data_IF_335774128667
#
_entry.id   IF_335774128667
#
_cell.length_a   1.000
_cell.length_b   1.000
_cell.length_c   1.000
_cell.angle_alpha   90.00
_cell.angle_beta   90.00
_cell.angle_gamma   90.00
#
_symmetry.space_group_name_H-M   'P 1'
#
loop_
_entity.id
_entity.type
_entity.pdbx_description
1 polymer ?
#
# COMPACT_ATOMS: atom_id res chain seq x y z
N UNK A 1 20.57 -9.92 -18.70
CA UNK A 1 20.92 -10.07 -17.53
C UNK A 1 21.02 -8.62 -16.78
N UNK A 2 19.80 -8.36 -16.18
CA UNK A 2 20.43 -6.95 -15.20
C UNK A 2 20.83 -7.32 -14.28
N UNK A 3 21.87 -7.26 -13.29
CA UNK A 3 22.22 -7.54 -11.95
C UNK A 3 21.61 -6.25 -11.31
N UNK A 4 21.01 -7.26 -10.52
CA UNK A 4 19.57 -6.69 -9.40
C UNK A 4 20.89 -6.70 -8.49
N UNK A 5 21.41 -5.28 -8.10
CA UNK A 5 22.23 -4.79 -7.02
C UNK A 5 20.70 -4.34 -5.86
N UNK A 6 20.82 -4.97 -4.92
CA UNK A 6 19.76 -4.95 -3.97
C UNK A 6 20.48 -3.30 -3.20
N UNK A 7 19.44 -2.36 -3.69
CA UNK A 7 19.98 -1.02 -3.19
C UNK A 7 19.82 -0.79 -1.83
N UNK A 8 20.87 -0.59 -0.88
CA UNK A 8 20.75 -0.39 0.17
C UNK A 8 19.92 0.43 0.76
N UNK A 9 19.95 1.78 0.15
CA UNK A 9 19.06 3.13 0.41
C UNK A 9 18.54 3.50 -0.62
N UNK A 10 17.50 4.43 -0.21
CA UNK A 10 16.54 4.99 -1.45
C UNK A 10 17.78 5.71 -2.54
N UNK A 11 18.29 6.38 -1.74
CA UNK A 11 19.33 7.79 -2.77
C UNK A 11 20.28 6.29 -4.09
N UNK A 12 20.04 5.15 -4.15
CA UNK A 12 20.75 3.89 -4.67
C UNK A 12 20.27 3.33 -5.71
N UNK A 13 18.68 3.53 -5.72
CA UNK A 13 17.62 3.23 -6.80
C UNK A 13 18.06 4.16 -8.09
N UNK A 14 18.24 2.92 -8.88
CA UNK A 14 18.63 3.23 -10.62
C UNK A 14 17.09 2.95 -11.63
N UNK A 15 17.12 3.60 -12.46
CA UNK A 15 15.77 3.53 -13.26
C UNK A 15 15.79 2.08 -13.69
N UNK A 16 16.57 1.49 -13.87
CA UNK A 16 16.63 0.16 -13.92
C UNK A 16 15.77 -1.19 -13.32
N UNK A 17 16.36 -0.62 -11.32
CA UNK A 17 15.93 -1.44 -10.43
C UNK A 17 14.23 -1.38 -10.38
N UNK A 18 13.38 -2.12 -11.35
CA UNK A 18 12.26 -2.23 -11.79
C UNK A 18 11.67 -3.21 -10.58
N UNK A 19 10.52 -3.32 -9.72
CA UNK A 19 10.13 -4.87 -9.00
C UNK A 19 9.77 -5.55 -9.72
N UNK A 20 10.01 -6.60 -9.28
CA UNK A 20 10.56 -8.12 -10.14
C UNK A 20 9.40 -8.72 -9.33
N UNK A 21 9.18 -9.71 -9.63
CA UNK A 21 8.57 -11.00 -8.64
C UNK A 21 9.64 -11.40 -7.69
N UNK A 22 10.56 -11.95 -8.17
CA UNK A 22 11.56 -12.17 -7.05
C UNK A 22 11.16 -11.31 -5.68
N UNK A 23 11.31 -10.17 -6.06
CA UNK A 23 11.72 -8.83 -4.91
C UNK A 23 10.08 -9.40 -3.58
N UNK A 24 9.09 -9.91 -4.89
CA UNK A 24 7.82 -10.11 -3.56
C UNK A 24 8.29 -11.54 -2.94
N UNK A 25 8.52 -12.48 -3.74
CA UNK A 25 9.17 -13.22 -2.77
C UNK A 25 10.16 -13.58 -1.48
N UNK A 26 10.87 -12.72 -2.09
CA UNK A 26 12.02 -12.01 -0.65
C UNK A 26 10.84 -11.53 0.31
N UNK A 27 10.38 -10.31 0.04
CA UNK A 27 9.35 -9.75 0.97
C UNK A 27 8.34 -10.77 2.02
N UNK A 28 7.88 -11.51 0.84
CA UNK A 28 6.55 -12.82 1.37
C UNK A 28 7.46 -13.54 2.53
N UNK A 29 8.93 -14.22 2.18
CA UNK A 29 9.22 -15.28 3.23
C UNK A 29 9.92 -14.35 4.47
N UNK A 30 10.19 -13.14 4.40
CA UNK A 30 10.86 -12.26 5.61
C UNK A 30 9.77 -12.07 6.05
N UNK A 31 8.37 -11.92 5.85
CA UNK A 31 7.28 -11.82 6.52
C UNK A 31 6.79 -12.78 7.21
N UNK A 32 7.64 -14.10 6.72
CA UNK A 32 6.94 -15.38 7.29
C UNK A 32 7.95 -15.71 8.18
N UNK A 33 9.28 -15.21 7.77
CA UNK A 33 10.38 -15.00 9.00
C UNK A 33 10.05 -14.64 10.04
N UNK A 34 9.22 -13.29 9.97
CA UNK A 34 8.95 -12.52 10.93
C UNK A 34 7.70 -13.25 11.99
N UNK A 35 7.15 -14.08 11.68
CA UNK A 35 5.68 -14.72 12.22
C UNK A 35 4.94 -13.81 11.74
N UNK A 36 4.53 -12.78 10.49
CA UNK A 36 3.26 -11.95 10.53
C UNK A 36 1.91 -12.79 10.16
N UNK A 37 1.29 -12.65 10.68
CA UNK A 37 0.24 -13.25 10.49
C UNK A 37 -0.85 -12.60 9.51
N UNK A 38 -1.37 -13.35 8.46
CA UNK A 38 -1.92 -13.77 7.42
C UNK A 38 -3.14 -13.34 7.48
N UNK A 39 -4.18 -12.77 6.18
CA UNK A 39 -5.39 -12.21 6.16
C UNK A 39 -5.71 -13.32 5.32
N UNK A 40 -6.45 -14.39 6.14
CA UNK A 40 -7.08 -15.74 5.60
C UNK A 40 -5.87 -16.56 4.18
N UNK A 41 -4.83 -16.81 5.16
CA UNK A 41 -3.46 -16.86 4.30
C UNK A 41 -2.77 -16.36 3.37
N UNK A 42 -3.60 -15.14 3.31
CA UNK A 42 -2.81 -14.03 2.30
C UNK A 42 -2.26 -12.88 3.03
N UNK A 43 -1.20 -12.38 2.96
CA UNK A 43 -0.65 -11.14 2.68
C UNK A 43 -1.77 -10.08 1.71
N UNK A 44 -1.37 -8.36 2.35
CA UNK A 44 -2.14 -7.56 1.19
C UNK A 44 -0.85 -6.58 0.88
N UNK A 45 -1.05 -5.92 -0.29
CA UNK A 45 0.03 -5.36 -1.18
C UNK A 45 -0.41 -4.13 -1.59
N UNK A 46 -0.05 -2.93 -1.95
CA UNK A 46 -0.66 -2.12 -2.02
C UNK A 46 0.53 -1.43 -3.22
N UNK A 47 0.54 -1.49 -4.26
CA UNK A 47 1.03 -1.30 -5.30
C UNK A 47 0.74 0.23 -6.23
N UNK A 48 1.45 1.00 -6.60
CA UNK A 48 1.19 2.03 -8.18
C UNK A 48 1.03 0.88 -9.15
N UNK A 49 0.05 1.77 -10.12
CA UNK A 49 -0.60 1.14 -11.54
C UNK A 49 0.86 1.49 -12.32
N UNK A 50 1.90 2.22 -12.22
CA UNK A 50 3.13 2.28 -13.47
C UNK A 50 3.94 0.82 -12.80
N UNK A 51 4.15 0.69 -11.64
CA UNK A 51 5.08 -0.61 -11.12
C UNK A 51 4.33 -1.81 -11.22
N UNK A 52 3.05 -1.80 -11.22
CA UNK A 52 2.00 -2.86 -11.23
C UNK A 52 1.68 -3.33 -13.09
N UNK A 53 2.05 -2.15 -13.99
CA UNK A 53 2.35 -2.40 -15.71
C UNK A 53 3.81 -3.56 -15.74
N UNK A 54 4.64 -2.92 -15.05
CA UNK A 54 6.02 -3.36 -14.83
C UNK A 54 6.10 -4.98 -14.51
N UNK A 55 5.76 -5.38 -13.55
CA UNK A 55 5.41 -6.70 -12.86
C UNK A 55 4.52 -7.07 -13.83
N UNK A 56 3.56 -6.93 -14.36
CA UNK A 56 2.91 -7.88 -15.55
C UNK A 56 3.37 -7.93 -16.72
N UNK A 57 4.41 -7.15 -17.40
CA UNK A 57 5.01 -7.06 -18.56
C UNK A 57 6.27 -7.87 -18.45
N UNK A 58 6.63 -8.21 -16.95
CA UNK A 58 7.93 -9.30 -16.62
C UNK A 58 7.73 -10.53 -17.62
N UNK A 59 8.64 -11.09 -18.44
CA UNK A 59 8.79 -12.61 -18.90
C UNK A 59 9.45 -13.70 -18.56
N UNK A 60 9.34 -15.07 -18.49
CA UNK A 60 10.17 -15.42 -18.00
C UNK A 60 9.58 -16.64 -16.77
N UNK A 61 10.06 -17.85 -16.57
CA UNK A 61 9.87 -18.48 -16.04
C UNK A 61 10.09 -18.50 -14.53
N UNK A 62 8.84 -19.00 -13.59
CA UNK A 62 7.99 -17.91 -12.45
C UNK A 62 7.92 -16.76 -12.64
N UNK A 63 7.29 -15.72 -13.23
CA UNK A 63 7.76 -14.10 -13.38
C UNK A 63 5.73 -14.20 -13.08
N UNK A 64 5.40 -13.14 -12.64
CA UNK A 64 4.17 -12.62 -12.43
C UNK A 64 2.98 -12.93 -13.10
N UNK A 65 3.11 -13.67 -14.47
CA UNK A 65 2.33 -14.26 -15.70
C UNK A 65 2.52 -15.93 -15.23
N UNK A 66 3.47 -16.09 -15.41
CA UNK A 66 3.22 -17.89 -15.14
C UNK A 66 2.30 -17.97 -13.85
N UNK A 67 1.62 -19.31 -14.28
CA UNK A 67 -0.02 -19.10 -13.91
C UNK A 67 -0.78 -18.92 -13.22
N UNK A 68 -1.19 -17.72 -13.68
CA UNK A 68 -2.47 -17.15 -12.76
C UNK A 68 -3.84 -17.88 -12.61
N UNK A 69 -3.59 -19.52 -12.08
CA UNK A 69 -4.90 -20.13 -12.27
C UNK A 69 -5.80 -19.58 -10.82
N UNK A 70 -6.56 -18.27 -11.80
CA UNK A 70 -7.79 -17.83 -11.17
C UNK A 70 -8.81 -19.08 -10.90
N UNK A 71 -8.52 -20.41 -10.15
CA UNK A 71 -9.80 -20.97 -9.99
C UNK A 71 -10.63 -20.62 -9.03
N UNK A 72 -10.83 -19.35 -8.89
CA UNK A 72 -12.07 -19.02 -8.07
C UNK A 72 -12.34 -17.26 -8.45
N UNK A 73 -13.16 -16.89 -9.46
CA UNK A 73 -13.62 -15.52 -9.33
C UNK A 73 -15.04 -15.17 -8.22
N UNK A 74 -13.80 -15.11 -7.43
CA UNK A 74 -14.73 -14.15 -5.93
C UNK A 74 -14.31 -12.66 -6.33
N UNK A 75 -15.45 -12.00 -5.36
CA UNK A 75 -15.45 -10.74 -5.47
C UNK A 75 -14.49 -10.35 -5.58
N UNK A 76 -13.57 -9.47 -6.90
CA UNK A 76 -12.69 -8.48 -7.16
C UNK A 76 -13.02 -7.37 -6.25
N UNK A 77 -12.13 -7.34 -5.23
CA UNK A 77 -12.11 -5.71 -5.19
C UNK A 77 -12.00 -4.46 -5.56
N UNK A 78 -12.38 -3.44 -5.51
CA UNK A 78 -11.92 -2.52 -6.17
C UNK A 78 -10.75 -2.00 -6.52
N UNK A 79 -9.65 -2.01 -7.56
CA UNK A 79 -8.43 -2.27 -7.70
C UNK A 79 -7.38 -3.22 -7.43
N UNK A 80 -8.08 -4.71 -7.27
CA UNK A 80 -7.33 -5.50 -6.55
C UNK A 80 -7.06 -6.19 -8.42
N UNK A 81 -5.65 -6.28 -8.46
CA UNK A 81 -5.58 -6.71 -9.78
C UNK A 81 -4.64 -8.53 -9.73
N UNK A 82 -4.43 -8.56 -8.62
CA UNK A 82 -4.49 -10.26 -8.84
C UNK A 82 -3.71 -10.73 -7.44
N UNK A 83 -3.43 -11.86 -7.43
CA UNK A 83 -2.96 -12.52 -6.06
C UNK A 83 -1.42 -13.19 -7.05
N UNK A 84 -0.35 -13.23 -6.27
CA UNK A 84 0.74 -14.31 -6.63
C UNK A 84 1.33 -14.37 -5.18
N UNK A 85 2.28 -15.18 -5.21
CA UNK A 85 3.12 -15.78 -3.60
C UNK A 85 2.44 -15.50 -2.57
N UNK A 86 0.81 -15.92 -2.30
CA UNK A 86 0.03 -15.55 -1.03
C UNK A 86 0.18 -14.44 -0.86
N UNK A 87 0.18 -13.14 -1.57
CA UNK A 87 0.22 -11.99 -1.42
C UNK A 87 -0.65 -11.46 -2.65
N UNK A 88 -2.20 -10.78 -2.04
CA UNK A 88 -2.90 -9.99 -2.83
C UNK A 88 -2.22 -8.75 -2.98
N UNK A 89 -2.48 -8.34 -4.21
CA UNK A 89 -2.51 -6.93 -4.67
C UNK A 89 -3.74 -5.74 -5.04
N UNK A 90 -3.14 -5.02 -4.67
CA UNK A 90 -4.46 -3.95 -4.51
C UNK A 90 -3.33 -2.43 -5.78
N UNK A 91 -4.06 -2.64 -6.57
CA UNK A 91 -3.90 -1.25 -7.12
C UNK A 91 -4.03 0.11 -6.83
N UNK A 92 -3.67 1.32 -6.50
CA UNK A 92 -4.03 2.10 -6.08
C UNK A 92 -3.04 3.70 -6.56
N UNK A 93 -3.42 4.52 -6.97
CA UNK A 93 -2.42 5.66 -7.83
C UNK A 93 -2.14 6.75 -6.13
N UNK A 94 -2.63 6.17 -5.67
CA UNK A 94 -1.81 6.29 -3.79
C UNK A 94 -1.35 6.18 -3.32
N UNK A 95 -0.56 5.17 -3.74
CA UNK A 95 1.24 4.40 -3.38
C UNK A 95 1.88 5.11 -2.82
N UNK A 96 2.74 5.16 -2.39
CA UNK A 96 3.70 6.52 -1.73
C UNK A 96 4.55 6.49 -3.14
N UNK A 97 4.83 7.54 -3.43
CA UNK A 97 5.77 7.60 -4.91
C UNK A 97 6.58 9.38 -4.17
N UNK A 98 8.20 8.70 -4.51
CA UNK A 98 8.98 9.86 -4.01
C UNK A 98 9.32 10.53 -5.92
N UNK A 99 9.14 11.41 -5.91
CA UNK A 99 9.76 12.29 -7.35
C UNK A 99 11.33 12.62 -7.25
N UNK A 100 12.16 12.17 -6.63
CA UNK A 100 13.20 12.68 -6.25
C UNK A 100 14.13 11.57 -5.39
N UNK A 101 13.26 10.71 -4.98
CA UNK A 101 13.82 9.94 -3.63
C UNK A 101 15.15 8.85 -4.57
N UNK A 102 14.79 8.41 -5.77
CA UNK A 102 16.19 7.47 -6.40
C UNK A 102 17.32 7.93 -6.73
N UNK A 103 18.37 7.61 -7.44
CA UNK A 103 19.94 8.09 -8.07
C UNK A 103 19.67 9.18 -8.70
N UNK A 104 20.80 9.95 -8.18
CA UNK A 104 21.02 11.61 -8.35
C UNK A 104 19.57 12.28 -8.37
N UNK A 105 18.46 11.99 -7.47
CA UNK A 105 17.42 12.73 -7.61
C UNK A 105 16.51 12.96 -8.45
N UNK A 106 16.72 12.13 -9.73
CA UNK A 106 16.46 12.47 -11.04
C UNK A 106 15.34 10.83 -10.94
N UNK A 107 15.61 9.77 -10.06
CA UNK A 107 14.54 8.50 -10.58
C UNK A 107 13.57 8.45 -9.39
N UNK A 108 11.87 8.34 -10.14
CA UNK A 108 10.91 8.40 -9.31
C UNK A 108 11.35 7.19 -8.59
N UNK A 109 10.66 6.90 -7.49
CA UNK A 109 11.10 6.36 -6.26
C UNK A 109 9.53 5.73 -5.78
N UNK A 110 8.79 4.07 -6.06
CA UNK A 110 7.88 4.00 -6.26
C UNK A 110 7.72 3.05 -4.56
N UNK A 111 6.75 2.93 -4.29
CA UNK A 111 7.24 2.57 -2.56
C UNK A 111 5.49 1.07 -2.73
N UNK A 112 6.04 0.08 -2.84
CA UNK A 112 5.13 -1.16 -2.67
C UNK A 112 5.49 -1.12 -1.41
N UNK A 113 3.81 -1.46 -1.04
CA UNK A 113 3.83 -1.80 0.64
C UNK A 113 2.67 -3.32 0.92
N UNK A 114 3.88 -4.07 1.33
CA UNK A 114 3.25 -5.55 1.99
C UNK A 114 2.96 -5.42 3.00
N UNK A 115 1.82 -6.11 3.74
CA UNK A 115 1.86 -6.16 5.10
C UNK A 115 0.80 -7.44 5.59
N UNK A 116 1.09 -7.94 6.90
CA UNK A 116 0.08 -8.90 7.10
C UNK A 116 -1.15 -8.11 8.03
N UNK A 117 -1.55 -9.60 9.28
CA UNK A 117 -2.56 -8.28 9.95
C UNK A 117 -1.76 -8.16 11.45
N UNK A 118 -2.22 -6.55 12.16
CA UNK A 118 -1.39 -6.39 13.14
C UNK A 118 -0.73 -5.59 12.75
N UNK A 119 -0.66 -5.14 11.38
CA UNK A 119 0.63 -3.88 10.80
C UNK A 119 0.20 -2.47 11.14
N UNK A 120 -0.99 -2.60 10.71
CA UNK A 120 -1.80 -0.81 11.25
C UNK A 120 -2.50 -1.07 12.33
N UNK A 121 -2.53 0.08 13.30
CA UNK A 121 -3.47 0.16 14.38
C UNK A 121 -4.47 1.42 14.12
N UNK A 122 -5.48 1.62 14.47
CA UNK A 122 -6.69 2.57 14.22
C UNK A 122 -6.81 2.99 15.67
N UNK A 123 -6.41 4.28 16.25
CA UNK A 123 -6.87 4.83 17.60
C UNK A 123 -7.66 5.59 17.72
N UNK A 124 -9.07 5.52 18.23
CA UNK A 124 -9.88 6.71 18.80
C UNK A 124 -10.85 6.46 19.92
N UNK A 125 -10.99 8.01 20.13
CA UNK A 125 -11.71 8.19 21.68
C UNK A 125 -13.09 8.77 21.69
N UNK A 126 -13.87 8.09 22.39
CA UNK A 126 -15.39 8.88 22.08
C UNK A 126 -15.19 9.79 23.00
N UNK A 127 -15.48 10.93 22.69
CA UNK A 127 -16.08 11.99 23.17
C UNK A 127 -17.63 12.01 23.42
N UNK A 128 -17.92 12.42 24.24
CA UNK A 128 -19.50 12.38 24.73
C UNK A 128 -20.52 10.77 24.58
N UNK A 129 -19.51 9.59 24.57
CA UNK A 129 -20.38 8.38 24.77
C UNK A 129 -20.45 8.33 22.71
N UNK A 130 -20.46 9.21 21.96
CA UNK A 130 -20.67 8.83 20.38
C UNK A 130 -19.50 8.32 19.81
N UNK A 131 -19.63 7.24 19.22
CA UNK A 131 -18.83 6.13 18.93
C UNK A 131 -17.30 6.78 17.90
N UNK A 132 -16.67 5.61 17.38
CA UNK A 132 -15.28 5.58 16.30
C UNK A 132 -15.26 6.79 15.20
N UNK A 133 -16.54 7.71 15.17
CA UNK A 133 -16.74 8.27 13.60
C UNK A 133 -16.65 9.40 14.27
N UNK A 134 -16.44 10.27 13.14
CA UNK A 134 -16.61 11.52 13.24
C UNK A 134 -18.06 11.84 13.55
N UNK A 135 -18.59 12.63 14.45
CA UNK A 135 -19.58 12.76 14.66
C UNK A 135 -19.97 14.82 14.44
N UNK A 136 -20.98 14.73 13.56
CA UNK A 136 -21.44 16.06 13.07
C UNK A 136 -22.70 16.59 14.27
N UNK A 137 -22.28 17.60 14.69
CA UNK A 137 -22.95 18.64 16.06
C UNK A 137 -23.79 19.90 15.26
N UNK A 138 -24.56 19.76 15.07
CA UNK A 138 -25.69 21.05 15.10
C UNK A 138 -26.34 21.86 16.36
N UNK A 139 -25.28 23.38 16.30
CA UNK A 139 -25.44 24.37 17.21
C UNK A 139 -27.01 24.78 17.29
N UNK A 140 -27.52 25.21 18.05
CA UNK A 140 -28.09 26.33 18.50
C UNK A 140 -28.51 27.33 17.22
N UNK A 141 -29.46 27.94 17.04
CA UNK A 141 -30.11 29.07 16.05
C UNK A 141 -29.26 30.14 16.55
N UNK A 142 -28.53 30.75 15.86
CA UNK A 142 -27.96 31.64 16.42
C UNK A 142 -28.40 32.97 15.82
N UNK A 143 -29.05 33.09 14.89
CA UNK A 143 -29.80 34.57 14.42
C UNK A 143 -31.27 33.93 15.01
N UNK A 144 -32.28 35.80 15.47
CA UNK A 144 -33.49 36.05 15.70
C UNK A 144 -34.41 35.06 15.17
N UNK A 145 -33.63 35.52 13.16
CA UNK A 145 -34.99 34.81 12.36
C UNK A 145 -34.87 33.66 12.31
N UNK A 146 -34.29 32.55 13.11
CA UNK A 146 -34.11 31.33 12.63
C UNK A 146 -33.22 30.92 11.50
N UNK A 147 -32.41 31.94 10.56
CA UNK A 147 -32.10 30.89 9.69
C UNK A 147 -30.99 30.41 9.68
N UNK A 148 -29.94 30.97 10.14
CA UNK A 148 -28.43 30.06 10.29
C UNK A 148 -28.68 29.37 11.86
N UNK A 149 -28.22 27.84 10.96
CA UNK A 149 -27.79 26.54 12.18
C UNK A 149 -26.64 26.65 11.79
N UNK A 150 -25.39 26.80 12.72
CA UNK A 150 -24.44 26.24 12.77
C UNK A 150 -24.10 24.29 12.27
N UNK A 151 -23.47 23.96 11.69
CA UNK A 151 -23.08 22.50 11.89
C UNK A 151 -21.39 22.66 11.94
N UNK A 152 -20.89 21.87 12.87
CA UNK A 152 -20.14 21.47 12.66
C UNK A 152 -19.20 19.83 12.99
N UNK A 153 -18.07 19.40 12.83
CA UNK A 153 -17.78 18.11 12.98
C UNK A 153 -16.50 17.72 13.31
N UNK A 154 -16.41 17.15 14.31
CA UNK A 154 -15.28 16.40 15.45
C UNK A 154 -14.88 15.10 15.19
N UNK A 155 -13.25 14.55 14.99
CA UNK A 155 -13.18 13.58 15.36
C UNK A 155 -11.99 13.39 16.64
N UNK A 156 -11.50 12.90 17.07
CA UNK A 156 -10.76 12.66 17.69
C UNK A 156 -9.92 11.26 17.52
N UNK A 157 -8.65 10.89 16.53
CA UNK A 157 -8.22 9.56 16.76
C UNK A 157 -6.75 9.70 15.82
N UNK A 158 -6.52 8.50 15.65
CA UNK A 158 -5.18 8.69 14.93
C UNK A 158 -4.86 7.48 14.47
N UNK A 159 -3.88 6.83 13.18
CA UNK A 159 -3.41 5.93 12.75
C UNK A 159 -1.74 5.38 13.06
N UNK A 160 -1.38 4.68 13.32
CA UNK A 160 0.20 4.07 13.83
C UNK A 160 0.48 2.94 12.99
N UNK A 161 1.60 2.22 13.25
CA UNK A 161 2.22 0.94 12.69
C UNK A 161 2.07 0.43 14.46
N UNK A 162 1.30 -0.77 14.17
CA UNK A 162 1.16 -1.20 15.39
C UNK A 162 2.51 -2.75 15.96
N UNK A 163 2.51 -2.98 14.31
CA UNK A 163 3.79 -4.05 14.35
C UNK A 163 4.58 -4.19 13.45
N UNK A 164 5.90 -3.34 12.98
CA UNK A 164 6.59 -3.26 11.99
C UNK A 164 7.01 -4.72 11.56
N UNK A 165 7.71 -5.63 12.37
CA UNK A 165 7.52 -6.82 11.52
C UNK A 165 6.75 -7.40 10.40
N UNK A 166 5.51 -6.90 10.33
CA UNK A 166 4.03 -7.35 9.72
C UNK A 166 4.11 -6.41 8.92
N UNK A 167 5.49 -5.16 8.23
CA UNK A 167 5.28 -4.61 7.32
C UNK A 167 6.76 -4.67 6.57
N UNK A 168 6.52 -4.75 5.30
CA UNK A 168 7.70 -4.39 4.49
C UNK A 168 7.09 -3.72 2.85
N UNK A 169 8.62 -3.19 2.82
CA UNK A 169 8.39 -1.77 1.41
C UNK A 169 9.65 -2.31 0.63
N UNK A 170 9.00 -2.39 -0.35
CA UNK A 170 10.00 -2.70 -2.07
C UNK A 170 10.40 -1.05 -2.56
N UNK A 171 10.82 -0.96 -2.79
CA UNK A 171 11.16 0.51 -3.22
C UNK A 171 12.10 -0.01 -4.83
N UNK A 172 11.40 0.68 -5.62
CA UNK A 172 11.58 0.36 -6.77
C UNK A 172 11.80 1.53 -7.67
N UNK A 173 12.11 1.64 -8.91
CA UNK A 173 11.46 2.32 -10.41
C UNK A 173 10.60 1.96 -10.70
N UNK A 174 10.12 2.51 -11.96
CA UNK A 174 9.47 1.95 -13.00
C UNK A 174 9.65 2.91 -14.35
N UNK A 175 9.18 1.64 -15.35
CA UNK A 175 10.22 2.30 -16.61
C UNK A 175 8.81 3.09 -17.70
N UNK A 176 7.65 3.82 -16.73
CA UNK A 176 7.02 4.47 -17.09
C UNK A 176 7.00 6.09 -16.19
N UNK A 177 7.85 5.64 -14.79
CA UNK A 177 7.96 7.00 -14.31
C UNK A 177 9.64 7.28 -14.75
N UNK A 178 9.84 8.86 -14.62
CA UNK A 178 10.75 9.57 -15.23
C UNK A 178 11.22 9.83 -16.74
N UNK A 179 9.88 10.53 -16.64
CA UNK A 179 10.01 11.59 -17.66
C UNK A 179 10.35 12.83 -17.84
#
# INVERSE_FOLDING_TARGET
GGGSTNPTSNATVQAEDINEANDIRVATAQLRGSKAQSFNGMYMAFIHPDVSYDLRRETGAASWRDPHNYNNIGPIYNGEIGAFEAVRFVETPRAPLDLTGGSASTVDLYQTIIMGRQSLAKAHSTIDGNGAYPSVRRGPVVDSLSRFNPIGWYWLGGYGIFRQAAIRLINSSSSLGGA
#
